data_IF_765867622885
#
_entry.id   IF_765867622885
#
_cell.length_a   1.000
_cell.length_b   1.000
_cell.length_c   1.000
_cell.angle_alpha   90.00
_cell.angle_beta   90.00
_cell.angle_gamma   90.00
#
_symmetry.space_group_name_H-M   'P 1'
#
loop_
_entity.id
_entity.type
_entity.pdbx_description
1 polymer ?
#
# COMPACT_ATOMS: atom_id res chain seq x y z
N UNK A 1 -25.64 -8.00 -24.41
CA UNK A 1 -25.04 -7.72 -23.05
C UNK A 1 -23.61 -7.21 -22.83
N UNK A 2 -23.67 -5.87 -22.55
CA UNK A 2 -22.11 -5.76 -22.80
C UNK A 2 -22.04 -5.26 -21.16
N UNK A 3 -20.97 -6.38 -20.67
CA UNK A 3 -20.02 -6.74 -19.62
C UNK A 3 -19.39 -5.01 -19.50
N UNK A 4 -19.63 -4.48 -17.83
CA UNK A 4 -18.51 -3.59 -17.78
C UNK A 4 -17.34 -4.23 -16.54
N UNK A 5 -16.05 -3.81 -17.28
CA UNK A 5 -15.45 -4.48 -16.59
C UNK A 5 -14.41 -3.62 -16.53
N UNK A 6 -14.57 -2.58 -15.40
CA UNK A 6 -13.15 -1.48 -14.91
C UNK A 6 -12.50 -1.98 -13.86
N UNK A 7 -10.73 -2.00 -13.79
CA UNK A 7 -9.55 -2.53 -13.11
C UNK A 7 -9.20 -0.72 -12.38
N UNK A 8 -9.18 -0.94 -11.11
CA UNK A 8 -8.70 0.40 -10.26
C UNK A 8 -7.75 0.12 -9.93
N UNK A 9 -6.38 0.37 -10.08
CA UNK A 9 -5.10 0.06 -9.78
C UNK A 9 -4.97 1.29 -8.27
N UNK A 10 -3.99 0.97 -7.35
CA UNK A 10 -3.67 1.58 -6.96
C UNK A 10 -2.09 1.70 -6.72
N UNK A 11 -1.62 2.55 -7.27
CA UNK A 11 -0.51 2.58 -7.59
C UNK A 11 0.27 2.40 -5.97
N UNK A 12 1.63 1.95 -5.74
CA UNK A 12 2.91 2.31 -4.44
C UNK A 12 1.80 1.31 -3.44
N UNK A 13 0.68 1.29 -3.24
CA UNK A 13 -0.21 0.13 -2.18
C UNK A 13 0.14 -1.38 -2.87
N UNK A 14 -0.48 -1.09 -4.22
CA UNK A 14 -0.25 -2.40 -5.45
C UNK A 14 -2.11 -2.86 -5.44
N UNK A 15 -3.09 -2.04 -4.11
CA UNK A 15 -4.15 -3.01 -4.20
C UNK A 15 -4.74 -2.83 -5.50
N UNK A 16 -5.96 -3.57 -5.95
CA UNK A 16 -6.53 -3.84 -7.22
C UNK A 16 -8.35 -3.84 -6.39
N UNK A 17 -8.81 -2.71 -6.97
CA UNK A 17 -9.85 -3.00 -6.76
C UNK A 17 -10.91 -2.92 -8.84
N UNK A 18 -12.23 -3.24 -8.26
CA UNK A 18 -13.07 -3.50 -9.56
C UNK A 18 -14.25 -2.78 -9.39
N UNK A 19 -14.80 -2.11 -11.07
CA UNK A 19 -15.91 -1.64 -11.00
C UNK A 19 -16.44 -2.95 -12.25
N UNK A 20 -17.85 -3.62 -11.84
CA UNK A 20 -18.31 -4.23 -12.78
C UNK A 20 -20.01 -4.00 -12.30
N UNK A 21 -20.47 -4.64 -13.83
CA UNK A 21 -21.65 -4.21 -14.02
C UNK A 21 -22.62 -4.45 -15.60
N UNK A 22 -23.83 -4.36 -15.57
CA UNK A 22 -24.24 -4.59 -17.07
C UNK A 22 -24.89 -3.38 -17.32
N UNK A 23 -24.53 -2.62 -18.91
CA UNK A 23 -24.79 -1.14 -19.21
C UNK A 23 -26.35 -1.37 -19.80
N UNK A 24 -27.01 -3.07 -19.95
CA UNK A 24 -28.45 -3.06 -20.12
C UNK A 24 -28.79 -2.41 -18.84
N UNK A 25 -29.25 -2.91 -17.90
CA UNK A 25 -29.58 -2.76 -17.04
C UNK A 25 -29.34 -1.50 -16.06
N UNK A 26 -27.88 -0.94 -16.31
CA UNK A 26 -27.27 -0.07 -15.58
C UNK A 26 -27.42 0.19 -14.06
N UNK A 27 -26.63 -1.11 -14.01
CA UNK A 27 -26.55 -0.97 -12.37
C UNK A 27 -25.41 -1.62 -12.09
N UNK A 28 -24.56 -1.55 -11.36
CA UNK A 28 -23.41 -2.02 -11.06
C UNK A 28 -22.96 -2.17 -9.84
N UNK A 29 -21.51 -2.91 -9.69
CA UNK A 29 -21.64 -3.02 -8.22
C UNK A 29 -19.61 -3.05 -8.13
N UNK A 30 -19.10 -2.45 -6.88
CA UNK A 30 -17.67 -2.21 -6.96
C UNK A 30 -16.74 -3.31 -5.78
N UNK A 31 -15.83 -3.83 -5.86
CA UNK A 31 -15.42 -4.79 -5.22
C UNK A 31 -13.77 -4.25 -4.57
N UNK A 32 -13.96 -3.99 -3.29
CA UNK A 32 -12.36 -3.59 -2.43
C UNK A 32 -12.21 -1.84 -2.72
N UNK A 33 -13.01 -1.42 -3.08
CA UNK A 33 -12.97 0.15 -3.16
C UNK A 33 -12.10 0.93 -2.40
N UNK A 34 -10.99 1.89 -2.58
CA UNK A 34 -9.96 2.17 -2.20
C UNK A 34 -10.70 3.60 -1.51
N UNK A 35 -10.38 4.91 -0.53
CA UNK A 35 -11.20 5.54 -0.02
C UNK A 35 -11.18 7.17 -0.71
N UNK A 36 -10.25 6.99 -1.62
CA UNK A 36 -10.85 7.85 -3.31
C UNK A 36 -11.37 7.82 -4.08
N UNK A 37 -12.89 7.65 -3.49
CA UNK A 37 -14.16 7.40 -4.39
C UNK A 37 -14.39 7.92 -5.38
N UNK A 38 -14.02 8.98 -5.77
CA UNK A 38 -14.24 9.93 -7.23
C UNK A 38 -14.23 9.14 -8.26
N UNK A 39 -13.02 8.31 -8.36
CA UNK A 39 -12.72 7.10 -9.51
C UNK A 39 -13.54 6.43 -10.12
N UNK A 40 -14.48 5.87 -9.36
CA UNK A 40 -15.28 4.95 -8.95
C UNK A 40 -17.13 5.46 -9.59
N UNK A 41 -17.49 6.79 -9.14
CA UNK A 41 -18.11 8.00 -9.60
C UNK A 41 -18.00 8.05 -10.85
N UNK A 42 -16.92 8.89 -11.30
CA UNK A 42 -16.19 8.63 -12.65
C UNK A 42 -16.63 7.33 -13.56
N UNK A 43 -16.24 6.87 -13.48
CA UNK A 43 -16.60 5.16 -14.06
C UNK A 43 -18.35 4.98 -14.34
N UNK A 44 -18.25 4.57 -12.98
CA UNK A 44 -19.55 4.30 -13.11
C UNK A 44 -20.31 5.69 -14.00
N UNK A 45 -20.31 6.50 -13.89
CA UNK A 45 -21.11 7.82 -15.06
C UNK A 45 -20.26 7.61 -16.45
N UNK A 46 -19.10 7.65 -16.51
CA UNK A 46 -18.79 6.88 -17.64
C UNK A 46 -19.33 6.11 -18.80
N UNK A 47 -19.66 4.58 -17.92
CA UNK A 47 -20.21 3.39 -18.41
C UNK A 47 -21.67 3.68 -18.15
N UNK A 48 -22.06 4.79 -17.53
CA UNK A 48 -24.01 4.68 -17.67
C UNK A 48 -24.62 3.92 -16.63
N UNK A 49 -23.71 3.55 -15.15
CA UNK A 49 -24.48 2.84 -14.14
C UNK A 49 -24.40 3.19 -13.10
N UNK A 50 -25.50 3.40 -12.69
CA UNK A 50 -25.46 3.71 -10.78
C UNK A 50 -24.58 2.57 -10.16
N UNK A 51 -24.29 2.65 -9.15
CA UNK A 51 -23.44 1.52 -8.37
C UNK A 51 -24.35 1.50 -7.13
N UNK A 52 -25.22 0.23 -7.32
CA UNK A 52 -25.69 -0.61 -6.25
C UNK A 52 -25.54 -1.32 -4.96
N UNK A 53 -24.33 -2.34 -5.49
CA UNK A 53 -23.02 -2.39 -4.35
C UNK A 53 -22.43 -2.47 -4.36
N UNK A 54 -21.35 -2.63 -3.17
CA UNK A 54 -20.26 -2.59 -3.13
C UNK A 54 -19.60 -3.84 -1.99
N UNK A 55 -18.58 -4.72 -2.82
CA UNK A 55 -18.35 -5.56 -1.93
C UNK A 55 -17.20 -5.49 -1.32
N UNK A 56 -16.81 -5.81 0.14
CA UNK A 56 -15.61 -6.37 0.48
C UNK A 56 -15.31 -7.89 0.34
N UNK A 57 -14.30 -8.28 -0.01
CA UNK A 57 -13.75 -9.85 0.10
C UNK A 57 -13.29 -9.72 1.31
N UNK A 58 -12.38 -8.87 2.53
CA UNK A 58 -11.86 -9.06 3.62
C UNK A 58 -11.63 -7.57 4.60
N UNK A 59 -11.40 -7.87 5.78
CA UNK A 59 -11.11 -6.86 6.24
C UNK A 59 -9.55 -6.83 5.90
N UNK A 60 -9.53 -5.25 5.47
CA UNK A 60 -7.85 -4.31 4.13
C UNK A 60 -7.35 -4.45 5.67
N UNK A 61 -6.14 -4.79 5.91
CA UNK A 61 -5.10 -4.36 6.19
C UNK A 61 -4.05 -3.13 5.72
N UNK A 62 -3.96 -3.25 4.76
CA UNK A 62 -2.99 -2.12 3.81
C UNK A 62 -3.26 -0.90 3.17
N UNK A 63 -4.90 -0.40 3.11
CA UNK A 63 -5.42 0.42 3.13
C UNK A 63 -6.98 1.03 3.63
N UNK A 64 -6.93 1.99 4.11
CA UNK A 64 -8.45 2.22 4.50
C UNK A 64 -9.49 2.00 3.38
N UNK A 65 -10.54 1.25 3.70
CA UNK A 65 -11.52 0.82 2.61
C UNK A 65 -12.57 2.35 2.31
N UNK A 66 -12.99 2.12 1.20
CA UNK A 66 -13.67 2.77 0.54
C UNK A 66 -14.89 2.80 0.72
N UNK A 67 -15.66 1.70 1.51
CA UNK A 67 -17.40 1.25 0.90
C UNK A 67 -17.89 2.23 1.76
N UNK A 68 -17.44 2.73 2.90
CA UNK A 68 -18.53 3.26 3.82
C UNK A 68 -18.27 4.82 2.82
N UNK A 69 -17.42 5.10 2.54
CA UNK A 69 -17.47 6.67 1.98
C UNK A 69 -18.20 6.52 0.29
N UNK A 70 -17.91 5.49 -0.03
CA UNK A 70 -19.00 5.29 -1.50
C UNK A 70 -20.28 4.87 -1.14
N UNK A 71 -20.86 4.47 -0.40
CA UNK A 71 -22.62 4.52 0.22
C UNK A 71 -22.42 5.56 0.00
N UNK A 72 -22.19 6.32 1.01
CA UNK A 72 -22.11 7.81 1.60
C UNK A 72 -22.75 8.40 -0.12
N UNK A 73 -21.53 8.56 -0.39
CA UNK A 73 -22.03 9.54 -1.79
C UNK A 73 -22.61 8.74 -3.03
N UNK A 74 -22.50 7.75 -2.85
CA UNK A 74 -24.39 6.65 -3.88
C UNK A 74 -25.70 7.41 -3.53
N UNK A 75 -25.78 7.17 -2.15
CA UNK A 75 -26.93 7.08 -1.01
C UNK A 75 -27.98 5.62 -1.44
N UNK A 76 -27.72 4.85 -2.07
CA UNK A 76 -28.50 3.85 -2.97
C UNK A 76 -27.63 2.23 -2.66
N UNK A 77 -26.53 2.43 -2.44
CA UNK A 77 -25.14 1.41 -2.62
C UNK A 77 -25.02 0.81 -1.14
N UNK A 78 -25.49 -0.73 -1.11
CA UNK A 78 -25.21 -1.18 0.40
C UNK A 78 -23.46 -2.04 0.20
N UNK A 79 -23.60 -1.82 1.70
CA UNK A 79 -22.08 -2.76 1.72
C UNK A 79 -22.33 -4.26 1.64
N UNK A 80 -21.38 -5.06 1.39
CA UNK A 80 -22.03 -6.29 1.63
C UNK A 80 -20.48 -6.99 1.91
N UNK A 81 -20.34 -7.72 3.20
CA UNK A 81 -19.07 -8.10 3.82
C UNK A 81 -19.70 -9.54 4.05
N UNK A 82 -18.82 -10.40 4.86
CA UNK A 82 -18.71 -11.92 4.87
C UNK A 82 -19.10 -11.93 6.47
N UNK A 83 -20.03 -12.55 6.36
CA UNK A 83 -20.71 -12.97 8.42
C UNK A 83 -19.85 -13.66 8.54
N UNK A 84 -18.91 -14.85 7.64
CA UNK A 84 -18.10 -16.15 8.28
C UNK A 84 -16.99 -15.75 9.04
N UNK A 85 -16.43 -16.73 9.34
CA UNK A 85 -14.72 -16.87 10.46
C UNK A 85 -15.14 -15.31 11.24
N UNK A 86 -16.22 -14.93 12.02
CA UNK A 86 -16.46 -14.55 13.28
C UNK A 86 -16.10 -12.96 13.16
N UNK A 87 -16.60 -12.43 11.90
CA UNK A 87 -15.73 -10.94 11.46
C UNK A 87 -17.19 -10.07 12.29
N UNK A 88 -16.56 -8.95 12.95
CA UNK A 88 -17.50 -8.13 13.48
C UNK A 88 -17.25 -6.82 13.08
N UNK A 89 -18.29 -6.22 12.58
CA UNK A 89 -18.42 -4.85 11.82
C UNK A 89 -19.32 -3.41 12.52
N UNK A 90 -18.69 -2.82 13.10
CA UNK A 90 -18.83 -1.25 13.67
C UNK A 90 -19.60 -0.28 13.07
N UNK A 91 -20.20 -0.86 12.02
CA UNK A 91 -21.22 -0.32 11.04
C UNK A 91 -22.17 -1.09 10.41
N UNK A 92 -23.22 -0.67 9.78
CA UNK A 92 -23.68 -1.48 8.74
C UNK A 92 -23.65 -2.05 7.47
N UNK A 93 -23.46 -3.73 7.42
CA UNK A 93 -23.13 -4.44 6.56
C UNK A 93 -24.46 -5.39 5.75
N UNK A 94 -24.86 -5.64 4.55
CA UNK A 94 -25.35 -7.06 4.43
C UNK A 94 -24.83 -8.06 4.40
N UNK A 95 -24.62 -8.83 5.67
CA UNK A 95 -23.75 -9.89 5.63
C UNK A 95 -24.08 -10.53 4.33
N UNK A 96 -22.85 -11.02 4.01
CA UNK A 96 -22.49 -12.44 3.03
C UNK A 96 -22.61 -13.76 3.60
N UNK A 97 -23.09 -15.25 3.10
CA UNK A 97 -22.46 -16.10 3.62
C UNK A 97 -22.22 -16.72 1.96
N UNK A 98 -21.47 -17.88 2.44
CA UNK A 98 -20.85 -19.08 1.29
C UNK A 98 -22.58 -19.41 0.64
N UNK A 99 -22.30 -19.60 -0.65
CA UNK A 99 -23.25 -19.68 -1.96
C UNK A 99 -24.05 -18.46 -1.84
N UNK A 100 -23.85 -17.68 -1.60
CA UNK A 100 -25.19 -16.14 -1.86
C UNK A 100 -24.87 -15.36 -3.28
N UNK A 101 -25.56 -15.39 -4.02
CA UNK A 101 -25.65 -14.88 -5.46
C UNK A 101 -26.39 -13.52 -5.31
N UNK A 102 -25.64 -12.81 -6.38
CA UNK A 102 -26.02 -11.20 -6.38
C UNK A 102 -26.12 -11.18 -8.14
N UNK A 103 -26.55 -10.67 -8.63
CA UNK A 103 -27.42 -10.61 -9.97
C UNK A 103 -27.28 -9.34 -10.39
N UNK A 104 -26.52 -8.69 -11.99
CA UNK A 104 -26.59 -7.46 -12.16
C UNK A 104 -26.53 -7.75 -13.83
N UNK A 105 -28.27 -7.72 -14.17
CA UNK A 105 -28.10 -8.42 -15.63
C UNK A 105 -28.17 -9.49 -15.62
N UNK A 106 -27.43 -9.79 -16.65
CA UNK A 106 -26.73 -11.20 -17.31
C UNK A 106 -25.78 -11.88 -16.29
N UNK A 107 -25.07 -11.26 -15.26
CA UNK A 107 -23.77 -10.93 -14.61
C UNK A 107 -24.75 -11.26 -13.54
N UNK A 108 -23.64 -13.14 -12.98
CA UNK A 108 -23.93 -13.53 -11.82
C UNK A 108 -22.46 -13.52 -11.03
N UNK A 109 -22.54 -12.93 -9.57
CA UNK A 109 -21.61 -13.04 -8.65
C UNK A 109 -21.94 -13.93 -7.72
N UNK A 110 -21.35 -15.37 -7.65
CA UNK A 110 -21.37 -16.04 -6.23
C UNK A 110 -20.46 -16.03 -5.12
N UNK A 111 -20.86 -15.73 -4.01
CA UNK A 111 -19.85 -15.28 -3.19
C UNK A 111 -19.43 -16.93 -2.19
N UNK A 112 -17.79 -17.35 -1.88
CA UNK A 112 -17.35 -18.20 -1.71
C UNK A 112 -16.43 -18.36 -0.55
N UNK A 113 -16.82 -18.36 0.78
CA UNK A 113 -15.79 -18.60 2.17
C UNK A 113 -14.88 -18.91 1.26
N UNK A 114 -13.32 -18.06 1.42
CA UNK A 114 -12.32 -18.56 1.12
C UNK A 114 -11.14 -17.98 2.31
N UNK A 115 -11.27 -18.72 3.40
CA UNK A 115 -10.43 -18.13 4.20
C UNK A 115 -8.96 -18.67 4.12
N UNK A 116 -8.18 -18.16 5.06
CA UNK A 116 -6.60 -18.25 5.21
C UNK A 116 -5.83 -16.84 4.99
N UNK A 117 -5.96 -16.24 4.06
CA UNK A 117 -5.63 -15.00 4.32
C UNK A 117 -5.86 -13.99 5.83
N UNK A 118 -7.47 -14.26 5.46
CA UNK A 118 -8.00 -14.05 6.98
C UNK A 118 -9.33 -14.80 7.20
N UNK A 119 -9.79 -15.26 8.36
CA UNK A 119 -10.70 -15.98 8.98
C UNK A 119 -12.32 -15.82 8.04
N UNK A 120 -12.81 -14.57 7.31
CA UNK A 120 -13.51 -14.19 7.00
C UNK A 120 -13.34 -14.01 5.76
N UNK A 121 -12.48 -14.07 5.20
CA UNK A 121 -12.43 -13.73 3.66
C UNK A 121 -13.40 -14.93 2.54
N UNK A 122 -13.73 -13.41 1.80
CA UNK A 122 -14.50 -13.96 0.88
C UNK A 122 -14.21 -13.86 -0.76
N UNK A 123 -14.38 -14.98 -1.75
CA UNK A 123 -13.91 -14.37 -2.89
C UNK A 123 -15.27 -14.50 -4.06
N UNK A 124 -15.74 -13.96 -4.95
CA UNK A 124 -16.99 -13.89 -5.89
C UNK A 124 -16.40 -14.75 -7.40
N UNK A 125 -17.00 -15.31 -7.13
CA UNK A 125 -17.01 -16.30 -8.62
C UNK A 125 -17.75 -15.83 -9.64
N UNK A 126 -17.15 -15.41 -10.64
CA UNK A 126 -17.83 -14.51 -11.85
C UNK A 126 -18.74 -15.13 -12.93
N UNK A 127 -19.96 -15.26 -13.01
CA UNK A 127 -20.38 -16.20 -14.40
C UNK A 127 -21.78 -15.70 -15.20
N UNK A 128 -22.45 -16.27 -16.51
CA UNK A 128 -23.27 -15.77 -17.08
C UNK A 128 -24.32 -16.72 -16.82
N UNK A 129 -25.99 -15.24 -16.96
CA UNK A 129 -26.99 -16.25 -15.85
C UNK A 129 -27.89 -17.21 -16.80
N UNK A 130 -27.14 -17.28 -18.21
CA UNK A 130 -27.39 -18.15 -19.13
C UNK A 130 -26.85 -19.35 -18.66
N UNK A 131 -25.11 -19.65 -17.90
CA UNK A 131 -24.27 -20.43 -17.80
C UNK A 131 -23.70 -20.43 -16.87
N UNK A 132 -24.83 -20.65 -15.11
CA UNK A 132 -24.01 -20.14 -14.10
C UNK A 132 -23.45 -21.39 -13.81
N UNK A 133 -22.89 -21.97 -13.96
CA UNK A 133 -22.38 -23.97 -14.28
C UNK A 133 -20.82 -23.35 -14.47
N UNK A 134 -20.77 -22.60 -15.52
CA UNK A 134 -19.53 -21.85 -16.15
C UNK A 134 -19.11 -20.49 -16.09
N UNK A 135 -18.32 -20.97 -14.64
CA UNK A 135 -17.65 -19.55 -14.44
C UNK A 135 -16.73 -18.93 -15.76
N UNK A 136 -16.66 -17.48 -15.88
CA UNK A 136 -15.81 -17.13 -16.43
C UNK A 136 -14.11 -16.42 -15.65
N UNK A 137 -14.72 -15.93 -14.47
CA UNK A 137 -13.60 -15.51 -13.55
C UNK A 137 -14.30 -15.77 -12.08
N UNK A 138 -12.93 -15.31 -11.34
CA UNK A 138 -12.82 -14.98 -9.83
C UNK A 138 -12.46 -14.15 -9.36
N UNK A 139 -13.02 -13.06 -8.43
CA UNK A 139 -12.25 -12.40 -7.40
C UNK A 139 -12.15 -12.98 -6.47
N UNK A 140 -11.02 -13.08 -6.46
CA UNK A 140 -9.51 -13.58 -5.52
C UNK A 140 -9.21 -12.99 -4.43
N UNK A 141 -9.59 -11.87 -4.26
CA UNK A 141 -9.28 -11.08 -3.26
C UNK A 141 -7.60 -10.96 -2.76
N UNK A 142 -7.76 -11.38 -1.39
CA UNK A 142 -5.99 -11.80 -1.04
C UNK A 142 -6.08 -12.98 -0.90
N UNK A 143 -6.63 -14.15 -1.03
CA UNK A 143 -7.01 -15.65 -1.13
C UNK A 143 -5.29 -16.15 -2.13
N UNK A 144 -5.51 -15.83 -3.22
CA UNK A 144 -4.93 -16.56 -4.56
C UNK A 144 -4.91 -14.90 -5.46
N UNK A 145 -3.10 -15.02 -5.32
CA UNK A 145 -2.23 -13.88 -6.78
C UNK A 145 -2.25 -14.52 -7.40
N UNK A 146 -1.42 -13.80 -8.69
CA UNK A 146 -0.69 -14.15 -9.35
C UNK A 146 1.11 -14.87 -9.42
N UNK A 147 1.14 -15.80 -9.05
CA UNK A 147 2.63 -16.78 -8.96
C UNK A 147 2.02 -16.75 -6.79
N UNK A 148 1.15 -16.31 -6.60
CA UNK A 148 1.63 -16.34 -4.82
C UNK A 148 0.07 -16.70 -4.38
N UNK A 149 0.25 -16.12 -2.87
CA UNK A 149 -1.22 -16.29 -2.14
C UNK A 149 -1.09 -15.71 -1.31
N UNK A 150 -2.08 -15.23 -0.71
CA UNK A 150 -2.02 -14.28 0.92
C UNK A 150 -1.33 -15.18 1.84
N UNK A 151 -0.76 -14.14 2.70
CA UNK A 151 -0.05 -14.70 3.52
C UNK A 151 -0.94 -14.45 4.93
N UNK A 152 -0.70 -16.01 5.32
CA UNK A 152 -1.97 -16.19 6.80
C UNK A 152 -1.50 -15.67 8.18
N UNK A 153 -0.16 -15.36 8.58
CA UNK A 153 0.42 -14.66 9.88
C UNK A 153 0.06 -13.61 10.27
N UNK A 154 -0.92 -12.72 9.49
CA UNK A 154 -0.84 -11.32 10.33
C UNK A 154 -1.87 -11.80 11.21
N UNK A 155 -2.55 -12.57 11.62
CA UNK A 155 -3.25 -12.74 13.23
C UNK A 155 -2.37 -13.74 13.95
N UNK A 156 -0.80 -14.25 13.61
CA UNK A 156 0.05 -14.12 14.62
C UNK A 156 -0.15 -15.80 15.56
N UNK A 157 -0.93 -15.77 16.33
CA UNK A 157 -1.59 -17.22 17.32
C UNK A 157 -2.23 -18.61 16.00
N UNK A 158 -2.85 -17.42 15.24
CA UNK A 158 -3.96 -18.63 14.60
C UNK A 158 -3.29 -18.80 12.97
N UNK A 159 -1.86 -17.81 12.53
CA UNK A 159 -1.25 -18.13 11.64
C UNK A 159 -1.31 -19.95 11.36
N UNK A 160 -1.15 -21.34 11.54
CA UNK A 160 -0.92 -22.50 11.33
C UNK A 160 -2.36 -22.69 10.71
N UNK A 161 -3.19 -22.61 11.49
CA UNK A 161 -4.49 -22.53 11.46
C UNK A 161 -5.26 -21.54 9.83
N UNK A 162 -4.33 -20.79 9.90
CA UNK A 162 -5.03 -19.73 8.55
C UNK A 162 -4.29 -20.37 7.05
N UNK A 163 -3.18 -20.89 7.32
CA UNK A 163 -2.13 -21.52 6.38
C UNK A 163 -2.65 -23.15 5.85
N UNK A 164 -3.41 -23.71 6.82
CA UNK A 164 -4.01 -24.83 6.55
C UNK A 164 -5.42 -24.76 5.97
N UNK A 165 -6.45 -23.47 6.34
CA UNK A 165 -7.36 -23.07 5.46
C UNK A 165 -7.19 -22.66 4.57
N UNK A 166 -6.10 -22.31 4.35
CA UNK A 166 -5.42 -21.09 2.55
C UNK A 166 -5.07 -22.28 1.82
N UNK A 167 -4.65 -23.15 2.29
CA UNK A 167 -4.62 -25.25 1.59
C UNK A 167 -5.84 -25.43 1.45
N UNK A 168 -6.92 -25.43 1.86
CA UNK A 168 -8.43 -26.15 1.54
C UNK A 168 -8.86 -25.07 0.53
N UNK A 169 -8.67 -23.86 0.65
CA UNK A 169 -9.11 -22.50 -0.39
C UNK A 169 -8.82 -22.87 -1.32
N UNK A 170 -7.22 -23.34 -2.00
CA UNK A 170 -6.49 -23.29 -2.79
C UNK A 170 -7.11 -24.88 -3.15
N UNK A 171 -7.11 -25.79 -2.72
CA UNK A 171 -7.43 -27.35 -3.30
C UNK A 171 -8.72 -27.74 -3.44
N UNK A 172 -9.28 -26.68 -2.48
CA UNK A 172 -10.85 -27.32 -2.44
C UNK A 172 -11.88 -26.50 -3.30
N UNK A 173 -11.57 -25.50 -3.29
CA UNK A 173 -12.37 -24.80 -4.25
C UNK A 173 -11.59 -24.08 -5.44
N UNK A 174 -10.59 -23.30 -5.53
CA UNK A 174 -9.79 -22.76 -6.46
C UNK A 174 -9.73 -23.74 -7.84
N UNK A 175 -9.28 -25.02 -7.23
CA UNK A 175 -8.30 -26.28 -7.95
C UNK A 175 -9.73 -27.11 -8.67
N UNK A 176 -10.73 -26.88 -8.31
CA UNK A 176 -11.92 -27.42 -8.71
C UNK A 176 -12.58 -26.38 -9.99
N UNK A 177 -12.05 -25.21 -9.99
CA UNK A 177 -13.14 -24.71 -10.82
C UNK A 177 -12.20 -24.84 -12.22
N UNK A 178 -12.62 -24.43 -13.43
CA UNK A 178 -12.16 -24.81 -14.77
C UNK A 178 -10.53 -24.41 -15.06
N UNK A 179 -9.66 -24.69 -15.70
CA UNK A 179 -8.51 -24.27 -16.35
C UNK A 179 -8.55 -22.29 -16.80
N UNK A 180 -9.77 -22.45 -17.09
CA UNK A 180 -9.61 -20.98 -17.88
C UNK A 180 -10.70 -20.13 -17.45
N UNK A 181 -11.12 -20.39 -16.21
CA UNK A 181 -11.15 -19.54 -15.41
C UNK A 181 -9.74 -18.22 -15.03
N UNK A 182 -10.57 -17.14 -15.24
CA UNK A 182 -9.67 -15.77 -15.08
C UNK A 182 -9.68 -15.50 -13.30
N UNK A 183 -8.72 -15.51 -13.03
CA UNK A 183 -8.63 -14.73 -11.18
C UNK A 183 -8.23 -13.05 -11.62
N UNK A 184 -8.82 -12.52 -11.37
CA UNK A 184 -9.08 -11.30 -10.31
C UNK A 184 -8.70 -10.93 -9.04
N UNK A 185 -7.43 -10.88 -8.57
CA UNK A 185 -6.95 -10.53 -6.83
C UNK A 185 -6.85 -9.07 -6.99
N UNK A 186 -7.47 -8.98 -5.55
CA UNK A 186 -6.95 -7.70 -5.05
C UNK A 186 -5.49 -6.96 -4.71
N UNK A 187 -4.65 -7.47 -4.89
CA UNK A 187 -3.27 -6.97 -4.84
C UNK A 187 -2.47 -7.86 -6.31
N UNK A 188 -1.12 -6.36 -6.73
CA UNK A 188 -0.19 -6.85 -7.61
C UNK A 188 1.09 -6.68 -6.83
N UNK A 189 1.86 -6.86 -8.00
CA UNK A 189 3.49 -7.04 -7.37
C UNK A 189 3.95 -5.43 -6.96
N UNK A 190 4.31 -6.22 -5.63
CA UNK A 190 5.29 -5.11 -4.86
C UNK A 190 4.35 -4.76 -3.14
N UNK A 191 3.39 -5.51 -3.09
CA UNK A 191 1.79 -5.31 -2.18
C UNK A 191 2.77 -6.34 -0.91
N UNK A 192 3.02 -6.21 0.30
CA UNK A 192 3.42 -6.85 1.33
C UNK A 192 2.28 -7.93 1.93
N UNK A 193 1.11 -7.96 0.74
CA UNK A 193 -0.09 -8.95 1.57
C UNK A 193 0.44 -10.13 0.56
N UNK A 194 1.35 -10.46 0.20
CA UNK A 194 1.92 -11.99 -0.17
C UNK A 194 3.28 -11.51 -0.65
N UNK A 195 3.99 -13.02 -0.70
CA UNK A 195 5.36 -12.50 -0.95
C UNK A 195 5.34 -12.68 -2.77
N UNK A 196 6.61 -12.55 -2.74
CA UNK A 196 6.95 -12.74 -4.90
C UNK A 196 5.36 -12.67 -5.52
N UNK A 197 5.09 -11.90 -5.31
CA UNK A 197 3.66 -11.50 -6.43
C UNK A 197 3.99 -11.17 -7.66
N UNK A 198 3.35 -11.63 -8.73
CA UNK A 198 3.82 -11.06 -10.13
C UNK A 198 3.54 -10.06 -10.77
N UNK A 199 3.96 -9.53 -11.83
CA UNK A 199 4.08 -8.52 -12.28
C UNK A 199 2.21 -8.55 -13.22
N UNK A 200 1.94 -9.44 -13.68
CA UNK A 200 0.79 -9.51 -14.57
C UNK A 200 -0.09 -9.06 -13.77
N UNK A 201 -1.31 -8.69 -13.60
CA UNK A 201 -2.55 -8.00 -13.03
C UNK A 201 -3.79 -9.05 -12.86
N UNK A 202 -3.46 -9.99 -13.61
CA UNK A 202 -4.60 -11.40 -13.89
C UNK A 202 -3.22 -12.90 -14.25
N UNK A 203 -4.68 -13.60 -14.09
CA UNK A 203 -3.99 -14.72 -14.39
C UNK A 203 -5.11 -16.00 -14.83
N UNK A 204 -4.83 -17.40 -15.02
CA UNK A 204 -6.12 -17.94 -15.10
C UNK A 204 -5.15 -19.50 -13.93
N UNK A 205 -6.52 -19.93 -13.79
CA UNK A 205 -6.69 -20.93 -12.69
C UNK A 205 -5.70 -22.37 -12.79
N UNK A 206 -6.03 -22.16 -14.41
CA UNK A 206 -4.71 -23.48 -14.87
C UNK A 206 -3.28 -22.88 -14.53
N UNK A 207 -3.18 -21.79 -15.17
CA UNK A 207 -1.40 -21.21 -14.95
C UNK A 207 -1.34 -21.48 -13.52
N UNK A 208 -1.97 -21.03 -12.78
CA UNK A 208 -1.45 -21.05 -11.18
C UNK A 208 -1.19 -21.78 -10.97
N UNK A 209 -2.23 -23.09 -11.05
CA UNK A 209 -2.01 -24.79 -10.68
C UNK A 209 -0.94 -25.56 -11.55
N UNK A 210 -0.14 -24.70 -11.95
CA UNK A 210 0.59 -25.27 -12.64
C UNK A 210 2.28 -24.36 -12.65
N UNK A 211 1.97 -23.65 -12.46
CA UNK A 211 3.42 -22.52 -11.82
C UNK A 211 3.13 -22.17 -10.74
N UNK A 212 2.44 -21.57 -9.93
CA UNK A 212 2.39 -20.85 -9.00
C UNK A 212 2.97 -21.59 -7.73
N UNK A 213 3.64 -21.16 -6.79
CA UNK A 213 4.80 -22.00 -5.65
C UNK A 213 4.03 -22.58 -4.63
N UNK A 214 3.08 -21.73 -4.59
CA UNK A 214 2.08 -22.50 -3.43
C UNK A 214 0.98 -24.14 -3.81
N UNK A 215 0.89 -24.55 -5.13
CA UNK A 215 0.45 -25.07 -5.99
C UNK A 215 1.24 -26.62 -6.29
N UNK A 216 2.43 -25.90 -5.87
CA UNK A 216 3.72 -26.90 -6.02
C UNK A 216 3.99 -28.22 -4.98
N UNK A 217 2.81 -27.21 -3.59
CA UNK A 217 3.37 -28.47 -2.44
C UNK A 217 1.82 -28.80 -1.98
N UNK A 218 1.95 -30.01 -3.00
CA UNK A 218 0.68 -30.96 -2.70
C UNK A 218 -0.06 -31.07 -1.42
N UNK A 219 1.15 -31.26 -0.22
CA UNK A 219 1.47 -32.00 1.02
C UNK A 219 0.62 -30.92 1.78
N UNK A 220 -0.19 -30.52 2.89
CA UNK A 220 -0.80 -29.71 4.08
C UNK A 220 0.28 -29.47 4.35
N UNK A 221 0.81 -30.39 4.98
CA UNK A 221 2.16 -29.77 6.04
C UNK A 221 3.09 -28.82 5.35
N UNK A 222 3.79 -29.35 4.28
CA UNK A 222 4.61 -28.73 3.26
C UNK A 222 3.98 -27.47 2.91
N UNK A 223 2.54 -27.34 2.18
CA UNK A 223 1.93 -26.01 2.12
C UNK A 223 2.24 -24.85 3.51
N UNK A 224 1.60 -25.60 4.30
CA UNK A 224 1.77 -24.42 5.52
C UNK A 224 3.09 -24.38 6.04
N UNK A 225 4.37 -25.11 5.94
CA UNK A 225 5.56 -24.67 6.03
C UNK A 225 6.34 -23.79 5.04
N UNK A 226 5.79 -23.85 4.24
CA UNK A 226 5.87 -23.22 2.90
C UNK A 226 5.49 -21.41 2.82
N UNK A 227 4.18 -21.46 3.71
CA UNK A 227 3.40 -20.47 3.79
C UNK A 227 3.89 -19.42 4.75
N UNK A 228 4.66 -19.98 5.67
CA UNK A 228 4.98 -19.41 7.11
C UNK A 228 6.83 -19.12 7.24
N UNK A 229 7.18 -19.51 5.74
CA UNK A 229 8.76 -19.62 6.29
C UNK A 229 9.27 -18.64 6.52
N UNK A 230 9.07 -17.18 5.07
CA UNK A 230 9.51 -15.91 5.28
C UNK A 230 8.25 -14.93 4.42
N UNK A 231 7.57 -14.76 5.59
CA UNK A 231 6.71 -13.66 5.18
C UNK A 231 7.07 -12.20 5.22
N UNK A 232 7.07 -11.48 4.31
CA UNK A 232 7.56 -10.10 4.25
C UNK A 232 7.48 -9.14 5.73
N UNK A 233 8.08 -8.45 5.97
CA UNK A 233 8.20 -8.10 7.34
C UNK A 233 6.55 -7.08 7.15
N UNK A 234 5.84 -7.58 8.14
CA UNK A 234 4.19 -6.45 8.65
C UNK A 234 4.40 -5.30 8.40
N UNK A 235 4.43 -4.50 7.80
CA UNK A 235 4.15 -2.94 8.23
C UNK A 235 3.28 -2.68 9.61
N UNK A 236 3.82 -1.73 10.05
CA UNK A 236 3.51 -1.39 11.64
C UNK A 236 1.60 -1.05 11.78
N UNK A 237 1.69 -0.09 10.74
CA UNK A 237 0.15 0.82 10.36
C UNK A 237 -0.76 -0.49 10.26
N UNK A 238 -1.06 -2.00 10.02
CA UNK A 238 -1.37 -2.89 9.33
C UNK A 238 -2.88 -3.56 10.99
N UNK A 239 -2.12 -3.18 12.04
CA UNK A 239 -3.09 -3.30 13.07
C UNK A 239 -4.21 -2.72 12.98
N UNK A 240 -3.63 -0.91 12.99
CA UNK A 240 -4.17 0.48 12.92
C UNK A 240 -5.35 -0.16 11.88
N UNK A 241 -4.88 -0.14 10.81
CA UNK A 241 -5.89 -0.40 9.32
C UNK A 241 -7.38 -1.73 9.53
N UNK A 242 -6.70 -2.96 10.10
CA UNK A 242 -7.98 -3.84 10.13
C UNK A 242 -8.82 -3.59 11.25
N UNK A 243 -8.29 -2.70 12.68
CA UNK A 243 -9.09 -2.06 13.64
C UNK A 243 -10.11 -0.86 12.67
N UNK A 244 -9.30 0.12 12.24
CA UNK A 244 -10.33 1.06 11.59
C UNK A 244 -11.29 0.13 10.52
N UNK A 245 -10.84 -0.61 9.58
CA UNK A 245 -11.76 -0.94 9.05
C UNK A 245 -12.85 -1.83 9.20
N UNK A 246 -12.64 -3.07 10.38
CA UNK A 246 -13.90 -3.22 11.06
C UNK A 246 -14.55 -2.40 12.02
N UNK A 247 -14.18 -1.46 12.38
CA UNK A 247 -15.13 -0.57 13.04
C UNK A 247 -15.72 0.38 12.44
N UNK A 248 -15.25 0.43 11.11
CA UNK A 248 -15.71 1.59 10.01
C UNK A 248 -15.12 3.11 9.91
N UNK A 249 -14.30 3.19 8.58
CA UNK A 249 -13.54 4.60 8.68
C UNK A 249 -14.36 5.65 9.17
N UNK A 250 -14.35 7.12 8.94
CA UNK A 250 -15.11 7.73 8.94
C UNK A 250 -15.78 8.62 8.03
N UNK A 251 -16.66 8.69 7.14
CA UNK A 251 -17.28 9.32 6.41
C UNK A 251 -16.57 10.66 6.06
N UNK A 252 -16.02 10.96 5.32
CA UNK A 252 -15.32 12.26 4.92
C UNK A 252 -16.11 13.07 4.33
N UNK A 253 -17.12 12.62 3.16
CA UNK A 253 -18.11 13.18 2.44
C UNK A 253 -17.09 13.68 1.35
N UNK A 254 -15.95 14.17 1.45
CA UNK A 254 -14.94 15.00 0.11
C UNK A 254 -13.32 14.93 0.49
N UNK A 255 -12.59 15.28 0.05
CA UNK A 255 -11.12 14.83 0.59
C UNK A 255 -10.96 16.17 1.46
N UNK A 256 -9.97 15.62 2.35
CA UNK A 256 -9.69 16.89 3.59
C UNK A 256 -9.02 18.09 2.35
N UNK A 257 -9.50 18.90 3.41
CA UNK A 257 -8.89 20.46 2.47
C UNK A 257 -7.68 20.86 3.22
N UNK A 258 -6.75 20.99 2.57
CA UNK A 258 -5.40 21.12 3.56
C UNK A 258 -5.32 22.92 3.36
N UNK A 259 -5.31 23.44 4.91
CA UNK A 259 -5.19 24.88 4.59
C UNK A 259 -3.82 25.14 4.09
N UNK A 260 -4.17 26.82 3.86
CA UNK A 260 -2.96 26.95 2.96
C UNK A 260 -2.46 27.99 4.00
N UNK A 261 -1.30 28.23 4.44
CA UNK A 261 -0.42 29.03 5.24
C UNK A 261 0.06 29.78 4.52
N UNK A 262 0.53 31.19 4.90
CA UNK A 262 1.52 32.37 4.45
C UNK A 262 2.93 32.08 4.84
N UNK A 263 4.43 32.18 4.71
CA UNK A 263 5.48 31.61 5.68
C UNK A 263 5.45 32.20 6.50
N UNK A 264 4.82 32.93 7.18
CA UNK A 264 5.38 33.49 8.96
C UNK A 264 4.28 32.76 9.66
N UNK A 265 2.62 32.19 8.88
CA UNK A 265 1.76 31.68 9.46
C UNK A 265 2.46 30.01 9.79
N UNK A 266 3.30 29.58 8.76
CA UNK A 266 3.50 28.09 8.37
C UNK A 266 4.98 28.38 9.43
N UNK A 267 6.03 29.21 9.27
CA UNK A 267 6.64 29.42 10.49
C UNK A 267 6.69 28.95 12.12
N UNK A 268 5.46 29.66 12.40
CA UNK A 268 5.09 29.74 13.78
C UNK A 268 4.64 28.44 13.99
N UNK A 269 3.45 27.80 13.25
CA UNK A 269 3.24 26.24 13.03
C UNK A 269 4.53 25.29 13.52
N UNK A 270 5.27 25.83 12.30
CA UNK A 270 6.61 24.81 12.71
C UNK A 270 7.28 24.73 14.60
N UNK A 271 7.37 26.08 14.84
CA UNK A 271 8.16 26.13 15.98
C UNK A 271 6.78 25.80 17.22
N UNK A 272 5.88 25.88 17.07
CA UNK A 272 5.05 25.15 17.81
C UNK A 272 4.89 23.31 18.18
N UNK A 273 5.82 22.72 17.22
CA UNK A 273 6.00 21.81 17.16
C UNK A 273 4.66 20.66 17.35
N UNK A 274 3.44 21.42 17.40
CA UNK A 274 2.38 20.81 17.38
C UNK A 274 1.47 19.91 16.05
N UNK A 275 2.21 19.81 15.33
CA UNK A 275 2.32 19.05 13.92
C UNK A 275 3.43 18.39 12.96
N UNK A 276 3.20 17.23 12.89
CA UNK A 276 4.32 16.28 11.93
C UNK A 276 4.64 17.44 10.92
N UNK A 277 5.82 17.81 10.28
CA UNK A 277 6.19 18.50 9.57
C UNK A 277 7.15 17.86 8.44
N UNK A 278 6.09 17.10 7.23
CA UNK A 278 6.46 16.66 5.71
C UNK A 278 7.09 17.46 4.64
N UNK A 279 8.14 17.29 3.90
CA UNK A 279 8.04 17.58 2.74
C UNK A 279 7.99 16.60 1.64
N UNK A 280 7.13 17.43 0.60
CA UNK A 280 6.54 15.65 0.27
C UNK A 280 7.65 16.07 -1.51
N UNK A 281 8.07 17.34 -1.68
CA UNK A 281 9.20 17.25 -2.47
C UNK A 281 10.36 16.17 -2.96
N UNK A 282 10.67 15.78 -4.15
CA UNK A 282 11.50 14.96 -4.82
C UNK A 282 13.10 15.18 -3.87
N UNK A 283 13.96 14.10 -3.68
CA UNK A 283 15.25 14.06 -2.76
C UNK A 283 16.16 14.74 -3.24
N UNK A 284 15.80 15.07 -4.13
CA UNK A 284 17.07 16.24 -4.80
C UNK A 284 16.81 17.79 -4.28
N UNK A 285 15.38 18.40 -4.37
CA UNK A 285 14.83 19.28 -4.06
C UNK A 285 15.01 19.53 -2.40
N UNK A 286 14.67 18.40 -1.83
CA UNK A 286 14.95 18.29 -0.56
C UNK A 286 16.32 18.40 0.11
N UNK A 287 17.27 17.70 -0.81
CA UNK A 287 18.60 17.60 -0.66
C UNK A 287 19.47 19.33 -0.88
N UNK A 288 18.85 20.07 -1.60
CA UNK A 288 19.44 21.13 -2.12
C UNK A 288 19.08 22.34 -0.80
N UNK A 289 17.64 22.28 -0.16
CA UNK A 289 16.91 22.96 0.94
C UNK A 289 16.27 22.69 1.33
N UNK A 290 15.89 22.65 2.67
CA UNK A 290 13.91 21.99 3.57
C UNK A 290 14.26 22.71 4.60
N UNK A 291 13.16 22.75 5.40
CA UNK A 291 12.94 23.43 6.75
C UNK A 291 13.49 22.15 7.55
N UNK A 292 14.18 22.60 8.65
CA UNK A 292 14.67 21.58 9.72
C UNK A 292 13.93 21.04 10.61
N UNK A 293 13.89 19.58 10.62
CA UNK A 293 12.95 18.46 11.69
C UNK A 293 11.93 18.38 9.57
N UNK A 294 11.88 18.73 8.83
CA UNK A 294 11.43 17.48 8.22
C UNK A 294 11.59 16.75 8.03
N UNK A 295 10.22 15.58 7.34
CA UNK A 295 10.85 13.98 7.13
C UNK A 295 10.64 14.44 5.46
N UNK A 296 11.19 13.48 4.43
CA UNK A 296 10.70 14.12 3.27
C UNK A 296 10.55 12.50 2.75
N UNK A 297 9.04 12.97 2.60
CA UNK A 297 8.50 11.79 2.46
C UNK A 297 7.65 12.02 0.97
N UNK A 298 8.39 12.23 -0.31
CA UNK A 298 8.10 12.72 -1.42
C UNK A 298 6.83 11.80 -1.91
N UNK A 299 6.06 13.06 -2.78
CA UNK A 299 5.24 12.97 -3.26
C UNK A 299 5.06 12.43 -4.87
N UNK A 300 4.68 10.55 -4.23
CA UNK A 300 4.94 9.93 -5.26
C UNK A 300 4.44 8.80 -4.32
N UNK A 301 3.46 7.53 -5.43
CA UNK A 301 2.37 6.40 -4.99
C UNK A 301 2.88 6.13 -3.81
N UNK A 302 4.33 5.19 -3.56
CA UNK A 302 4.76 4.74 -2.41
C UNK A 302 4.70 5.65 -0.78
N UNK A 303 4.63 7.00 -1.25
CA UNK A 303 4.11 8.20 -0.01
C UNK A 303 3.04 7.19 1.10
N UNK A 304 1.69 7.22 0.72
CA UNK A 304 1.20 6.40 1.11
C UNK A 304 1.70 5.37 2.64
N UNK A 305 2.17 4.31 2.01
CA UNK A 305 2.84 3.24 2.70
C UNK A 305 4.16 3.89 3.67
N UNK A 306 4.93 4.57 3.30
CA UNK A 306 6.19 5.23 4.24
C UNK A 306 5.26 6.35 4.90
N UNK A 307 4.02 7.14 5.08
CA UNK A 307 3.51 7.98 5.71
C UNK A 307 2.82 6.73 6.85
N UNK A 308 2.14 5.52 6.40
CA UNK A 308 1.88 4.60 7.32
C UNK A 308 2.95 3.51 8.54
N UNK A 309 3.96 3.42 7.49
CA UNK A 309 5.22 3.48 8.50
C UNK A 309 5.42 4.61 9.55
N UNK A 310 5.61 5.60 9.34
CA UNK A 310 6.33 6.40 10.15
C UNK A 310 5.85 7.40 10.58
N UNK A 311 4.69 7.99 10.29
CA UNK A 311 4.14 9.15 10.89
C UNK A 311 2.93 8.39 11.85
N UNK A 312 2.29 9.32 12.89
CA UNK A 312 1.92 9.22 14.20
C UNK A 312 0.24 9.97 13.31
N UNK A 313 -1.07 9.11 13.54
CA UNK A 313 -1.90 8.91 12.71
C UNK A 313 -2.67 10.00 13.42
N UNK A 314 -2.63 10.17 15.54
CA UNK A 314 -2.98 11.05 15.90
C UNK A 314 -2.56 12.31 15.76
N UNK A 315 -1.54 12.82 15.16
CA UNK A 315 -1.17 13.96 14.91
C UNK A 315 -1.51 14.60 13.78
N UNK A 316 -1.68 15.85 13.26
CA UNK A 316 -1.99 16.28 12.18
C UNK A 316 -0.55 16.71 11.24
N UNK A 317 -0.47 17.13 10.39
CA UNK A 317 0.62 16.98 8.76
C UNK A 317 0.33 18.36 8.33
N UNK A 318 1.83 18.90 8.74
CA UNK A 318 2.02 20.47 8.06
C UNK A 318 2.89 19.92 6.81
N UNK A 319 2.69 20.65 5.90
CA UNK A 319 3.31 20.20 4.03
C UNK A 319 3.92 21.21 3.72
N UNK A 320 5.47 20.25 2.90
CA UNK A 320 5.76 21.37 2.23
C UNK A 320 5.98 20.45 0.65
N UNK A 321 5.07 21.21 0.11
CA UNK A 321 4.73 20.97 -1.52
C UNK A 321 5.79 21.54 -2.58
N UNK A 322 5.91 20.67 -3.44
CA UNK A 322 6.43 21.27 -4.76
C UNK A 322 6.31 22.17 -5.14
N UNK A 323 4.64 22.04 -5.60
CA UNK A 323 3.16 23.03 -5.98
C UNK A 323 2.58 23.07 -4.93
N UNK A 324 1.41 24.36 -5.31
CA UNK A 324 0.01 24.91 -4.60
C UNK A 324 -0.38 23.59 -5.13
N UNK A 325 -0.60 23.14 -6.62
CA UNK A 325 -1.58 22.20 -7.36
C UNK A 325 -1.25 20.89 -6.56
N UNK A 326 -0.24 20.49 -6.39
CA UNK A 326 -0.89 19.20 -5.78
C UNK A 326 -1.26 18.67 -4.34
N UNK A 327 -1.45 19.64 -3.67
CA UNK A 327 -2.49 19.91 -2.56
C UNK A 327 -3.09 18.94 -2.65
N UNK A 328 -4.36 18.46 -3.21
CA UNK A 328 -5.17 17.83 -3.32
C UNK A 328 -5.11 16.10 -3.71
N UNK A 329 -3.51 15.95 -4.54
CA UNK A 329 -3.59 15.03 -5.03
C UNK A 329 -2.46 14.22 -3.47
N UNK A 330 -2.01 15.24 -2.77
CA UNK A 330 -1.21 14.84 -1.78
C UNK A 330 -2.13 14.44 -0.63
N UNK A 331 -3.23 15.10 -0.65
CA UNK A 331 -3.96 14.78 0.26
C UNK A 331 -4.72 13.14 -0.02
N UNK A 332 -4.97 12.69 -1.26
CA UNK A 332 -5.22 11.46 -1.72
C UNK A 332 -4.31 10.52 -1.13
N UNK A 333 -2.89 10.85 -1.41
CA UNK A 333 -2.36 10.15 -0.50
C UNK A 333 -2.15 9.71 0.21
N UNK A 334 -2.33 10.49 1.63
CA UNK A 334 -2.20 10.08 2.59
C UNK A 334 -3.67 9.60 3.36
N UNK A 335 -4.83 9.91 2.46
CA UNK A 335 -6.19 9.46 2.82
C UNK A 335 -6.19 7.79 2.80
N UNK A 336 -6.07 7.35 2.00
CA UNK A 336 -5.23 6.05 1.68
C UNK A 336 -4.52 5.37 2.86
N UNK A 337 -4.59 5.70 3.54
CA UNK A 337 -3.69 5.48 4.73
C UNK A 337 -4.24 5.89 5.85
N UNK A 338 -5.17 6.78 5.92
CA UNK A 338 -6.06 6.92 7.43
C UNK A 338 -5.16 8.45 7.37
N UNK A 339 -5.01 9.18 6.81
CA UNK A 339 -4.32 10.26 7.63
C UNK A 339 -5.43 11.38 7.07
N UNK A 340 -6.06 12.11 7.90
CA UNK A 340 -7.25 12.83 7.54
C UNK A 340 -6.58 14.28 7.86
N UNK A 341 -5.94 14.80 9.66
CA UNK A 341 -5.89 15.68 10.24
C UNK A 341 -4.75 16.29 9.29
N UNK A 342 -4.96 17.49 8.48
CA UNK A 342 -3.69 18.63 8.13
C UNK A 342 -3.77 19.74 8.54
N UNK A 343 -2.94 20.65 9.19
CA UNK A 343 -2.51 21.81 9.84
C UNK A 343 -1.65 22.55 8.92
N UNK A 344 -2.44 21.96 7.63
CA UNK A 344 -1.77 23.09 6.66
C UNK A 344 -0.27 22.33 5.31
N UNK A 345 -0.28 23.63 4.20
CA UNK A 345 1.06 23.36 3.57
C UNK A 345 1.32 25.07 3.38
N UNK A 346 2.84 25.34 3.16
CA UNK A 346 3.39 26.42 3.00
C UNK A 346 3.13 26.97 1.71
N UNK A 347 2.16 27.66 1.56
CA UNK A 347 2.25 28.69 0.24
C UNK A 347 3.26 29.25 -0.74
N UNK A 348 3.33 28.82 -1.94
CA UNK A 348 4.33 29.19 -2.31
C UNK A 348 5.65 28.56 -2.19
N UNK A 349 5.58 27.55 -1.60
CA UNK A 349 6.61 26.47 -1.07
C UNK A 349 8.01 26.70 -0.50
N UNK A 350 8.72 26.48 -0.92
CA UNK A 350 10.08 26.48 -0.35
C UNK A 350 10.88 27.90 -0.94
N UNK A 351 10.09 28.10 -1.83
CA UNK A 351 10.72 29.94 -2.91
C UNK A 351 10.12 30.62 -1.69
N UNK A 352 8.80 30.63 -1.61
CA UNK A 352 8.20 31.42 -0.57
C UNK A 352 8.87 31.53 0.83
N UNK A 353 9.58 30.79 1.69
CA UNK A 353 10.52 30.29 2.18
C UNK A 353 11.70 31.33 2.32
N UNK A 354 12.11 31.09 1.36
CA UNK A 354 13.51 31.58 1.04
C UNK A 354 13.28 33.15 0.89
N UNK A 355 12.48 33.30 0.39
CA UNK A 355 12.23 35.38 0.07
C UNK A 355 11.89 35.30 1.13
N UNK A 356 11.38 34.85 2.60
CA UNK A 356 11.10 35.26 4.04
C UNK A 356 12.23 35.63 4.57
N UNK A 357 13.52 35.01 4.17
CA UNK A 357 14.66 34.82 4.86
C UNK A 357 14.49 33.90 6.10
N UNK A 358 13.77 32.95 6.07
CA UNK A 358 13.92 31.97 6.79
C UNK A 358 15.28 31.07 6.55
N UNK A 359 15.44 30.23 7.78
CA UNK A 359 16.63 29.31 7.58
C UNK A 359 16.49 28.24 7.11
N UNK A 360 17.60 27.66 6.34
CA UNK A 360 17.45 26.53 5.41
C UNK A 360 18.39 25.56 6.05
N UNK A 361 18.15 24.30 6.21
CA UNK A 361 19.35 23.10 6.06
C UNK A 361 19.14 22.46 5.19
N UNK A 362 20.39 21.81 4.59
CA UNK A 362 20.84 20.91 3.08
C UNK A 362 20.74 19.05 4.00
N UNK A 363 20.63 18.54 3.05
CA UNK A 363 21.34 17.11 2.73
C UNK A 363 22.16 16.46 1.69
N UNK A 364 23.32 16.74 1.92
CA UNK A 364 24.45 16.71 1.08
C UNK A 364 24.27 15.28 -0.06
N UNK A 365 23.91 14.96 -1.34
CA UNK A 365 24.43 14.63 -2.31
C UNK A 365 25.40 13.90 -2.67
N UNK A 366 25.98 12.73 -2.72
CA UNK A 366 27.03 11.97 -2.69
C UNK A 366 26.56 10.90 -3.85
N UNK A 367 27.39 10.55 -4.89
CA UNK A 367 27.37 9.84 -6.51
C UNK A 367 27.88 8.45 -5.69
N UNK A 368 27.29 7.44 -6.80
CA UNK A 368 27.97 6.26 -6.30
C UNK A 368 29.73 6.39 -6.69
N UNK A 369 29.91 7.08 -7.76
CA UNK A 369 31.60 7.29 -8.16
C UNK A 369 32.92 7.37 -6.84
N UNK A 370 31.73 9.29 -6.35
CA UNK A 370 32.24 9.74 -5.11
C UNK A 370 32.44 8.85 -3.99
N UNK A 371 31.87 8.01 -3.71
CA UNK A 371 31.31 6.54 -2.68
C UNK A 371 32.42 5.71 -3.18
N UNK A 372 32.65 5.07 -4.43
CA UNK A 372 33.89 4.17 -4.72
C UNK A 372 34.85 4.68 -4.56
N UNK A 373 35.37 5.99 -4.91
CA UNK A 373 36.62 6.48 -4.71
C UNK A 373 37.01 6.80 -3.34
N UNK A 374 36.10 6.90 -2.42
CA UNK A 374 36.42 8.17 -0.52
C UNK A 374 35.82 7.55 0.13
N UNK A 375 35.86 6.22 0.75
CA UNK A 375 35.45 5.66 1.59
C UNK A 375 35.83 5.98 3.15
N UNK A 376 36.73 6.41 2.95
CA UNK A 376 37.91 6.93 4.48
C UNK A 376 36.70 7.85 5.04
N UNK A 377 36.64 7.32 6.68
CA UNK A 377 36.09 7.72 7.53
C UNK A 377 34.16 7.41 7.65
N UNK A 378 33.43 7.10 6.39
CA UNK A 378 31.88 7.27 6.25
C UNK A 378 31.34 5.91 6.74
N UNK A 379 30.68 5.81 7.64
CA UNK A 379 29.32 4.81 7.64
C UNK A 379 28.46 4.83 6.65
N UNK A 380 28.55 3.65 5.81
CA UNK A 380 27.86 3.65 4.19
C UNK A 380 26.50 2.54 4.63
N UNK A 381 25.32 3.21 5.23
CA UNK A 381 23.84 2.50 5.48
C UNK A 381 22.86 2.31 4.68
N UNK A 382 22.68 0.82 4.92
CA UNK A 382 21.83 0.39 3.90
C UNK A 382 20.39 0.26 4.85
N UNK A 383 19.32 1.00 4.02
CA UNK A 383 17.63 0.87 4.59
C UNK A 383 16.74 0.36 3.65
N UNK A 384 17.41 -0.78 2.85
CA UNK A 384 16.07 -1.41 2.06
C UNK A 384 15.58 -2.64 2.86
N UNK A 385 14.70 -3.48 2.79
CA UNK A 385 14.28 -4.75 3.40
C UNK A 385 15.26 -6.03 3.25
N UNK A 386 14.89 -6.40 4.46
CA UNK A 386 15.78 -7.76 4.47
C UNK A 386 16.30 -8.44 3.28
N UNK A 387 15.28 -9.34 2.41
CA UNK A 387 14.93 -10.01 1.36
C UNK A 387 16.31 -9.22 0.36
N UNK A 388 15.87 -7.99 -0.16
CA UNK A 388 17.01 -7.08 -1.00
C UNK A 388 18.63 -7.07 -0.50
N UNK A 389 18.38 -6.79 0.89
CA UNK A 389 19.81 -6.60 1.34
C UNK A 389 20.51 -8.28 1.43
N UNK A 390 20.10 -9.81 1.28
CA UNK A 390 19.95 -10.69 1.15
C UNK A 390 20.86 -11.17 -0.34
N UNK A 391 19.92 -10.44 -1.40
CA UNK A 391 20.44 -10.43 -2.58
C UNK A 391 20.99 -9.67 -2.78
N UNK A 392 22.37 -8.98 -1.93
CA UNK A 392 23.43 -8.40 -2.55
C UNK A 392 23.46 -7.00 -2.01
N UNK A 393 24.58 -6.49 -1.66
CA UNK A 393 24.65 -4.95 -0.81
C UNK A 393 25.83 -4.41 -1.58
N UNK A 394 26.58 -2.77 -0.95
CA UNK A 394 27.49 -2.69 -1.23
C UNK A 394 27.74 -2.59 -0.11
N UNK A 395 29.87 -3.07 -0.44
CA UNK A 395 30.80 -4.12 0.48
C UNK A 395 31.18 -3.33 1.17
N UNK A 396 30.78 -3.57 2.66
CA UNK A 396 30.54 -3.23 4.53
C UNK A 396 29.68 -1.61 4.43
N UNK A 397 28.83 -2.23 3.86
CA UNK A 397 27.99 -1.44 4.68
C UNK A 397 27.09 -2.36 5.59
N UNK A 398 26.41 -1.40 6.23
CA UNK A 398 25.69 -1.97 7.79
C UNK A 398 24.01 -1.90 7.04
N UNK A 399 23.47 -2.88 7.44
CA UNK A 399 22.46 -2.85 7.33
C UNK A 399 21.21 -2.53 8.70
N UNK A 400 20.67 -1.62 8.58
CA UNK A 400 18.88 -0.92 9.54
C UNK A 400 18.06 -0.57 8.25
N UNK A 401 16.94 -2.00 8.66
CA UNK A 401 15.84 -1.40 7.65
C UNK A 401 15.18 -0.25 8.05
N UNK A 402 15.04 1.04 7.24
CA UNK A 402 14.36 2.07 7.10
C UNK A 402 12.87 1.73 8.43
N UNK A 403 12.32 0.98 8.42
CA UNK A 403 10.91 1.35 9.70
C UNK A 403 11.58 1.26 10.98
N UNK A 404 12.98 0.05 10.80
CA UNK A 404 13.67 0.05 12.81
C UNK A 404 14.63 1.53 12.73
N UNK A 405 14.95 2.17 11.56
CA UNK A 405 16.11 3.35 11.90
C UNK A 405 16.06 3.87 12.83
N UNK A 406 14.55 4.65 13.13
CA UNK A 406 14.37 5.59 14.64
C UNK A 406 15.12 5.12 16.06
N UNK A 407 14.20 3.68 16.18
CA UNK A 407 14.63 2.82 17.09
C UNK A 407 16.45 2.08 17.54
N UNK A 408 16.73 2.38 16.29
CA UNK A 408 17.94 1.45 15.76
C UNK A 408 18.97 2.19 16.08
N UNK A 409 18.84 3.39 15.40
CA UNK A 409 20.18 4.89 15.31
C UNK A 409 21.27 4.88 16.20
N UNK A 410 20.82 4.45 17.78
CA UNK A 410 21.88 4.03 18.41
C UNK A 410 22.96 3.47 17.99
N UNK A 411 23.00 2.42 17.04
CA UNK A 411 24.00 1.21 16.35
C UNK A 411 24.89 2.23 15.57
N UNK A 412 24.26 3.36 14.94
CA UNK A 412 25.48 4.41 14.30
C UNK A 412 26.53 5.31 15.36
N UNK A 413 27.12 5.26 14.48
CA UNK A 413 28.43 6.96 15.33
C UNK A 413 27.95 8.04 14.67
N UNK A 414 27.42 8.47 15.99
CA UNK A 414 27.25 10.36 15.49
C UNK A 414 28.57 10.96 14.91
N UNK A 415 29.36 10.87 15.61
CA UNK A 415 30.59 11.93 15.14
C UNK A 415 31.36 11.37 14.00
N UNK A 416 30.77 10.03 13.18
CA UNK A 416 31.37 10.13 11.83
C UNK A 416 30.29 10.05 10.60
N UNK A 417 30.77 10.66 9.75
CA UNK A 417 29.41 10.82 8.39
C UNK A 417 28.84 9.84 7.80
N UNK A 418 27.21 9.73 7.81
CA UNK A 418 26.27 8.62 7.71
C UNK A 418 26.10 8.99 6.25
N UNK A 419 26.40 7.59 5.45
CA UNK A 419 25.91 8.07 3.77
C UNK A 419 24.58 6.51 3.90
N UNK A 420 23.57 7.61 3.39
CA UNK A 420 22.44 6.28 3.57
C UNK A 420 21.89 5.86 2.04
N UNK A 421 21.93 4.50 1.59
CA UNK A 421 21.52 4.52 0.40
C UNK A 421 20.27 3.58 0.61
N UNK A 422 19.66 3.33 -0.53
CA UNK A 422 18.47 2.26 -0.79
C UNK A 422 18.63 1.81 -2.43
N UNK A 423 16.82 1.62 -2.73
CA UNK A 423 17.17 0.88 -4.47
C UNK A 423 17.92 1.72 -5.16
N UNK A 424 16.80 3.18 -5.42
CA UNK A 424 16.83 3.90 -5.73
C UNK A 424 17.04 5.80 -5.55
N UNK A 425 17.09 5.97 -4.13
CA UNK A 425 17.47 7.08 -3.58
C UNK A 425 15.99 7.79 -2.56
N UNK A 426 14.84 7.25 -3.15
CA UNK A 426 13.58 7.88 -2.25
C UNK A 426 13.81 7.63 -0.81
N UNK A 427 13.45 6.17 -0.32
CA UNK A 427 13.80 5.33 1.31
C UNK A 427 15.22 6.38 1.88
N UNK A 428 16.17 6.21 1.06
CA UNK A 428 17.86 7.08 1.74
C UNK A 428 17.20 8.12 2.03
N UNK A 429 16.93 9.28 1.03
CA UNK A 429 16.01 10.52 1.46
C UNK A 429 15.66 10.67 2.83
N UNK A 430 14.56 9.92 2.72
CA UNK A 430 13.51 10.05 3.85
C UNK A 430 14.28 9.37 4.76
N UNK A 431 15.16 8.31 5.12
CA UNK A 431 16.46 8.05 6.51
C UNK A 431 17.08 8.93 6.14
N UNK A 432 17.79 9.58 6.04
CA UNK A 432 18.45 10.73 6.13
C UNK A 432 17.68 11.41 6.98
N UNK A 433 16.27 12.11 6.33
CA UNK A 433 15.66 13.42 7.15
C UNK A 433 15.43 12.55 8.34
N UNK A 434 15.11 11.23 8.90
CA UNK A 434 14.94 10.63 10.23
C UNK A 434 15.99 11.01 10.92
N UNK A 435 17.17 9.84 10.35
CA UNK A 435 19.21 10.83 11.21
C UNK A 435 18.79 11.88 11.63
N UNK A 436 18.69 13.13 10.68
CA UNK A 436 18.78 14.57 10.91
C UNK A 436 17.67 15.12 12.08
N UNK A 437 17.02 14.22 12.17
CA UNK A 437 15.73 14.52 13.44
C UNK A 437 16.49 14.35 14.85
N UNK A 438 16.82 12.95 14.74
CA UNK A 438 17.77 12.56 15.22
C UNK A 438 19.02 12.94 16.12
N UNK A 439 19.31 13.96 15.16
CA UNK A 439 20.46 14.91 15.69
C UNK A 439 21.76 15.01 15.10
N UNK A 440 21.99 13.54 14.00
CA UNK A 440 23.19 13.47 12.86
C UNK A 440 23.43 14.86 12.29
N UNK A 441 24.89 15.22 12.74
CA UNK A 441 25.19 16.47 11.64
C UNK A 441 25.86 16.30 10.13
N UNK A 442 25.95 15.22 9.99
CA UNK A 442 26.37 14.60 8.34
C UNK A 442 26.01 13.62 8.30
N UNK A 443 25.06 13.96 7.72
CA UNK A 443 24.08 12.81 6.73
C UNK A 443 23.54 13.36 5.09
N UNK A 444 24.54 12.29 4.50
CA UNK A 444 24.19 12.21 3.01
C UNK A 444 23.78 10.82 2.20
N UNK A 445 22.86 11.64 1.27
CA UNK A 445 22.23 10.59 0.57
C UNK A 445 23.02 9.99 -0.88
N UNK A 446 23.07 8.85 -0.64
CA UNK A 446 23.10 8.87 -2.56
C UNK A 446 21.78 8.33 -3.96
N UNK A 447 21.91 9.43 -4.62
CA UNK A 447 20.65 9.17 -5.49
C UNK A 447 21.00 8.20 -6.41
N UNK A 448 20.21 7.33 -7.09
CA UNK A 448 20.25 6.05 -7.51
C UNK A 448 20.91 4.71 -7.01
N UNK A 449 21.79 5.42 -5.93
CA UNK A 449 21.62 4.13 -4.79
C UNK A 449 22.13 2.93 -5.37
N UNK A 450 21.37 1.40 -4.69
CA UNK A 450 22.14 0.61 -4.99
C UNK A 450 21.68 0.11 -6.57
N UNK A 451 21.24 0.64 -7.17
CA UNK A 451 20.70 0.80 -9.14
C UNK A 451 21.30 1.08 -9.89
N UNK A 452 22.15 2.30 -9.08
CA UNK A 452 23.29 3.03 -10.21
C UNK A 452 24.67 2.54 -9.86
N UNK A 453 24.84 2.25 -8.56
CA UNK A 453 26.18 0.84 -8.56
C UNK A 453 26.22 -0.25 -9.06
N UNK A 454 25.09 -0.54 -9.14
CA UNK A 454 24.94 -1.90 -10.01
C UNK A 454 25.47 -1.58 -11.50
N UNK A 455 24.45 -0.66 -12.01
CA UNK A 455 25.11 -0.12 -13.36
C UNK A 455 26.53 0.34 -13.61
N UNK A 456 27.12 1.28 -12.57
CA UNK A 456 28.27 1.41 -12.79
C UNK A 456 29.03 0.10 -12.60
N UNK A 457 28.71 -0.88 -12.35
CA UNK A 457 29.64 -2.33 -12.26
C UNK A 457 30.59 -2.55 -11.43
N UNK A 458 30.21 -1.46 -9.91
CA UNK A 458 30.38 -1.59 -8.61
C UNK A 458 30.74 -2.70 -7.86
N UNK A 459 32.02 -3.61 -7.11
CA UNK A 459 31.68 -4.84 -6.45
C UNK A 459 30.74 -4.92 -5.75
N UNK A 460 29.24 -5.94 -5.25
CA UNK A 460 28.73 -6.64 -4.53
C UNK A 460 29.01 -7.69 -3.80
N UNK A 461 28.50 -7.54 -2.42
CA UNK A 461 28.87 -8.19 -1.33
C UNK A 461 27.47 -9.11 -1.49
N UNK A 462 27.32 -10.36 -1.37
CA UNK A 462 26.16 -11.63 -1.07
C UNK A 462 26.24 -11.81 0.34
#
# INVERSE_FOLDING_TARGET
>A
MSLIFERVLTDGIAAISYLIGDDEEGTGAVIDPRPDVEIYLELARKNGVAITHIFETHIHADLVSGSRELADRTQTAKVYASSEGGAEYGFTVEPVQDGAEFKFGALVLTARHSPGHTPEHVCYVAADEEHPDFPWGVFTGDSLFVNSAGRPDLLGRDADKLASQLYDTLWELYAKLEDGVVIHPSHGSGSPCGADIGDRLESTIGFEKRFNPYYQRKERQAFVDYALATPPPEPTYYKRMKKLNAAGPEVLGRLPIIPALPPAAFKKAVEEKAAQLVDTRTMLAFGGGHIEGALNIGASPILSIWAGWLLDPAQPILLVLDSDAEAEKVAQLFVRTGYTKFAGYLVGGMRAWQNAGYPLRKLPQMTVHELQNSRNGLQVLDVRGPAEWKNGRIPGAQHIFLPQLQKRSGELDRERPVLVYCATGYRASLAASVLQREGFSDVRNLPGSFHAWKAARFPVEK
#
